data_IF_087568381841
#
_entry.id   IF_087568381841
#
_cell.length_a   1.000
_cell.length_b   1.000
_cell.length_c   1.000
_cell.angle_alpha   90.00
_cell.angle_beta   90.00
_cell.angle_gamma   90.00
#
_symmetry.space_group_name_H-M   'P 1'
#
loop_
_entity.id
_entity.type
_entity.pdbx_description
1 polymer ?
#
# COMPACT_ATOMS: atom_id res chain seq x y z
N UNK A 1 4.13 6.47 -9.84
CA UNK A 1 3.47 7.57 -9.39
C UNK A 1 4.32 7.90 -7.85
N UNK A 2 4.44 9.39 -7.27
CA UNK A 2 4.69 9.31 -5.86
C UNK A 2 3.87 10.28 -5.38
N UNK A 3 3.86 10.54 -4.37
CA UNK A 3 3.72 11.46 -3.37
C UNK A 3 4.27 12.33 -2.24
N UNK A 4 4.13 13.57 -1.91
CA UNK A 4 5.27 14.53 -1.13
C UNK A 4 4.25 14.96 -0.27
N UNK A 5 4.76 15.09 0.82
CA UNK A 5 4.45 16.08 1.97
C UNK A 5 5.38 16.29 2.93
N UNK A 6 4.89 17.77 3.81
CA UNK A 6 5.60 18.73 4.16
C UNK A 6 4.77 18.45 5.54
N UNK A 7 5.74 17.64 6.36
CA UNK A 7 4.92 17.45 8.09
C UNK A 7 6.16 17.33 8.79
N UNK A 8 5.31 18.39 9.81
CA UNK A 8 6.62 18.75 11.08
C UNK A 8 7.56 17.46 11.75
N UNK A 9 6.41 16.21 11.95
CA UNK A 9 7.42 15.24 12.57
C UNK A 9 8.27 14.40 11.67
N UNK A 10 7.86 14.54 10.44
CA UNK A 10 8.51 13.88 9.37
C UNK A 10 9.69 14.28 8.82
N UNK A 11 11.17 14.17 8.89
CA UNK A 11 12.17 14.99 8.49
C UNK A 11 12.26 16.24 8.62
N UNK A 12 11.75 16.43 10.08
CA UNK A 12 12.07 18.02 10.33
C UNK A 12 11.14 19.31 9.97
N UNK A 13 10.21 18.42 9.07
CA UNK A 13 9.17 19.57 8.51
C UNK A 13 9.74 20.11 7.14
N UNK A 14 11.11 19.06 6.39
CA UNK A 14 11.11 19.27 5.65
C UNK A 14 10.55 18.81 3.96
N UNK A 15 10.41 18.81 2.87
CA UNK A 15 9.67 18.77 1.55
C UNK A 15 10.44 16.77 1.95
N UNK A 16 9.50 15.31 2.06
CA UNK A 16 10.03 14.61 2.11
C UNK A 16 9.26 13.43 1.07
N UNK A 17 9.16 12.46 0.14
CA UNK A 17 8.49 11.85 -0.50
C UNK A 17 8.13 10.61 0.76
N UNK A 18 7.17 10.74 0.54
CA UNK A 18 6.50 9.32 1.16
C UNK A 18 5.88 8.20 0.83
N UNK A 19 5.65 8.21 -0.38
CA UNK A 19 5.39 7.08 -1.22
C UNK A 19 5.94 6.56 -2.50
N UNK A 20 6.18 6.06 -3.31
CA UNK A 20 6.65 5.50 -4.79
C UNK A 20 5.92 4.07 -4.72
N UNK A 21 4.80 4.52 -6.17
CA UNK A 21 4.80 3.21 -6.89
C UNK A 21 5.58 2.50 -7.61
N UNK A 22 5.57 0.95 -7.43
CA UNK A 22 6.15 0.24 -7.74
C UNK A 22 5.41 -0.42 -9.34
N UNK A 23 5.80 -0.08 -10.26
CA UNK A 23 5.26 -1.21 -11.76
C UNK A 23 5.81 -2.35 -12.38
N UNK A 24 5.34 -3.17 -13.07
CA UNK A 24 5.94 -4.07 -14.27
C UNK A 24 5.07 -3.65 -15.63
N UNK A 25 4.06 -4.73 -15.91
CA UNK A 25 3.06 -4.63 -16.94
C UNK A 25 1.72 -3.84 -16.45
N UNK A 26 1.52 -3.62 -15.15
CA UNK A 26 0.35 -3.36 -14.17
C UNK A 26 1.16 -3.02 -12.80
N UNK A 27 0.72 -2.17 -11.83
CA UNK A 27 0.60 -1.95 -10.63
C UNK A 27 1.21 -3.02 -9.67
N UNK A 28 2.06 -3.36 -8.57
CA UNK A 28 2.91 -4.50 -8.23
C UNK A 28 2.97 -3.82 -7.06
N UNK A 29 2.97 -2.80 -6.20
CA UNK A 29 2.90 -2.24 -5.06
C UNK A 29 3.06 -0.91 -4.82
N UNK A 30 3.62 -0.87 -3.23
CA UNK A 30 4.29 0.34 -3.02
C UNK A 30 5.66 0.45 -2.13
N UNK A 31 5.97 1.62 -1.84
CA UNK A 31 7.44 1.78 -0.87
C UNK A 31 6.90 2.38 -0.34
N UNK A 32 6.93 2.55 0.64
CA UNK A 32 6.35 4.05 2.05
C UNK A 32 7.96 4.30 2.92
N UNK A 33 8.42 4.73 1.30
CA UNK A 33 10.09 5.57 2.21
C UNK A 33 10.39 6.60 3.38
N UNK A 34 9.63 7.64 3.20
CA UNK A 34 9.98 8.80 4.22
C UNK A 34 10.90 9.99 3.66
N UNK A 35 11.39 9.82 2.35
CA UNK A 35 12.55 10.07 1.87
C UNK A 35 12.11 11.71 2.15
N UNK A 36 13.23 12.57 2.56
CA UNK A 36 14.22 13.70 2.77
C UNK A 36 14.39 13.82 1.18
N UNK A 37 14.01 15.34 0.63
CA UNK A 37 14.30 15.58 -0.55
C UNK A 37 14.68 16.48 -0.55
N UNK A 38 14.60 17.60 0.73
CA UNK A 38 15.66 18.97 0.85
C UNK A 38 16.62 18.49 1.54
N UNK A 39 17.55 18.05 2.16
CA UNK A 39 18.38 17.26 2.69
C UNK A 39 18.95 16.42 1.21
N UNK A 40 19.78 17.10 0.40
CA UNK A 40 21.03 17.06 -0.14
C UNK A 40 21.87 16.85 0.70
N UNK A 41 22.23 15.31 1.30
CA UNK A 41 23.38 15.16 1.77
C UNK A 41 24.61 15.24 0.78
N UNK A 42 25.83 16.05 1.15
CA UNK A 42 27.29 15.44 0.16
C UNK A 42 27.03 14.04 0.19
N UNK A 43 26.86 13.74 -1.11
CA UNK A 43 27.11 12.72 -1.34
C UNK A 43 28.40 12.47 -1.41
N UNK A 44 28.63 11.49 0.22
CA UNK A 44 29.84 11.17 0.50
C UNK A 44 30.31 9.59 -0.17
N UNK A 45 30.30 9.96 -1.18
CA UNK A 45 30.96 8.40 -2.58
C UNK A 45 32.05 7.56 -1.70
N UNK A 46 32.38 7.79 -0.82
CA UNK A 46 33.27 6.93 -0.44
C UNK A 46 32.80 6.21 1.18
N UNK A 47 31.48 6.51 1.79
CA UNK A 47 30.49 5.46 2.40
C UNK A 47 29.06 5.65 2.69
N UNK A 48 28.97 5.17 1.29
CA UNK A 48 27.59 5.52 1.36
C UNK A 48 26.83 4.26 1.55
N UNK A 49 26.49 4.29 3.08
CA UNK A 49 25.57 3.26 3.03
C UNK A 49 24.52 3.07 2.67
N UNK A 50 23.83 2.19 2.10
CA UNK A 50 22.93 2.19 1.43
C UNK A 50 22.14 1.02 2.67
N UNK A 51 21.23 1.92 3.67
CA UNK A 51 20.54 0.98 4.44
C UNK A 51 18.91 0.70 3.63
N UNK A 52 19.31 -0.55 3.57
CA UNK A 52 18.17 -1.35 3.22
C UNK A 52 17.03 -1.36 4.49
N UNK A 53 16.00 -0.62 4.54
CA UNK A 53 14.92 -1.09 5.17
C UNK A 53 14.21 -1.84 4.79
N UNK A 54 13.92 -2.82 5.58
CA UNK A 54 12.84 -4.59 5.25
C UNK A 54 11.50 -3.67 6.01
N UNK A 55 10.63 -4.07 5.12
CA UNK A 55 9.02 -4.06 5.50
C UNK A 55 8.18 -2.84 5.14
N UNK A 56 9.32 -1.45 4.48
CA UNK A 56 8.24 -0.75 3.63
C UNK A 56 8.18 -0.98 2.34
N UNK A 57 8.30 -1.96 1.68
CA UNK A 57 7.66 -2.26 0.37
C UNK A 57 6.40 -3.16 0.72
N UNK A 58 5.24 -2.42 0.14
CA UNK A 58 4.00 -3.19 0.13
C UNK A 58 3.99 -3.85 -1.37
N UNK A 59 3.14 -5.00 -1.86
CA UNK A 59 3.39 -6.02 -2.59
C UNK A 59 1.85 -5.97 -2.74
N UNK A 60 1.13 -5.89 -3.66
CA UNK A 60 -0.47 -6.17 -3.94
C UNK A 60 -0.97 -7.64 -4.30
N UNK A 61 -1.63 -8.52 -4.19
CA UNK A 61 -1.95 -9.84 -4.84
C UNK A 61 -3.42 -9.54 -5.17
N UNK A 62 -3.45 -9.03 -6.66
CA UNK A 62 -4.43 -9.02 -7.13
C UNK A 62 -5.07 -10.18 -7.80
N UNK A 63 -6.45 -10.04 -7.91
CA UNK A 63 -6.97 -11.72 -8.93
C UNK A 63 -6.92 -11.13 -10.04
N UNK A 64 -8.09 -11.27 -10.98
CA UNK A 64 -8.03 -10.90 -12.64
C UNK A 64 -9.15 -9.65 -12.94
N UNK A 65 -9.87 -9.67 -11.83
CA UNK A 65 -10.07 -8.30 -12.14
C UNK A 65 -9.68 -6.83 -12.15
N UNK A 66 -8.35 -6.92 -11.19
CA UNK A 66 -7.78 -6.21 -10.24
C UNK A 66 -8.39 -5.33 -8.96
N UNK A 67 -9.21 -6.72 -8.37
CA UNK A 67 -9.54 -6.23 -7.24
C UNK A 67 -8.53 -7.13 -6.34
N UNK A 68 -7.33 -5.99 -5.19
CA UNK A 68 -6.26 -6.38 -4.23
C UNK A 68 -7.08 -6.88 -3.30
N UNK A 69 -6.59 -8.10 -2.78
CA UNK A 69 -7.12 -9.02 -1.97
C UNK A 69 -6.17 -9.51 -0.51
N UNK A 70 -4.87 -9.25 -1.27
CA UNK A 70 -3.88 -9.26 -0.04
C UNK A 70 -2.57 -8.73 -0.30
N UNK A 71 -1.97 -7.79 1.14
CA UNK A 71 -1.04 -7.47 0.63
C UNK A 71 -0.03 -7.76 1.73
N UNK A 72 1.65 -7.92 0.90
CA UNK A 72 2.35 -8.41 1.58
C UNK A 72 3.20 -7.21 2.21
N UNK A 73 4.51 -7.62 2.53
CA UNK A 73 5.92 -6.58 3.25
C UNK A 73 6.69 -7.51 2.49
N UNK A 74 7.82 -6.58 1.96
CA UNK A 74 8.91 -7.05 1.39
C UNK A 74 9.70 -8.38 2.43
N UNK A 75 9.51 -7.98 4.00
CA UNK A 75 9.46 -9.10 5.23
C UNK A 75 9.22 -9.92 5.14
N UNK A 76 10.63 -10.99 5.01
CA UNK A 76 9.99 -12.73 5.39
C UNK A 76 10.68 -13.07 6.90
N UNK A 77 9.70 -13.59 7.21
CA UNK A 77 9.51 -14.12 8.54
C UNK A 77 10.54 -15.82 8.47
N UNK A 78 11.80 -15.65 9.25
CA UNK A 78 11.97 -16.88 9.71
C UNK A 78 10.99 -17.99 10.33
N UNK A 79 10.84 -18.88 10.11
CA UNK A 79 10.14 -19.84 11.31
C UNK A 79 10.77 -21.06 11.49
N UNK A 80 11.19 -21.48 12.48
CA UNK A 80 12.54 -22.61 13.15
C UNK A 80 11.16 -23.14 14.18
N UNK A 81 10.60 -24.18 13.74
CA UNK A 81 9.90 -25.57 14.06
C UNK A 81 10.65 -26.09 14.93
N UNK A 82 11.67 -26.23 15.02
CA UNK A 82 12.83 -27.44 16.09
C UNK A 82 13.74 -26.62 17.07
N UNK A 83 13.55 -25.17 17.19
CA UNK A 83 14.35 -24.14 18.17
C UNK A 83 15.22 -24.49 18.27
N UNK A 84 16.10 -25.00 17.17
CA UNK A 84 17.83 -25.05 16.86
C UNK A 84 18.35 -23.78 16.87
N UNK A 85 17.87 -22.89 16.24
CA UNK A 85 18.35 -21.57 15.79
C UNK A 85 18.50 -21.44 14.56
N UNK A 86 18.50 -22.49 13.46
CA UNK A 86 18.69 -22.71 12.19
C UNK A 86 16.73 -22.12 11.67
N UNK A 87 16.59 -21.23 10.72
CA UNK A 87 15.52 -21.07 10.29
C UNK A 87 15.20 -22.65 9.40
N UNK A 88 14.33 -22.84 9.81
CA UNK A 88 13.76 -24.10 8.28
C UNK A 88 12.85 -23.61 7.39
N UNK A 89 12.26 -22.55 7.15
CA UNK A 89 11.48 -21.85 6.40
C UNK A 89 11.11 -20.50 6.42
N UNK A 90 10.92 -19.67 5.44
CA UNK A 90 10.55 -18.63 5.49
C UNK A 90 8.66 -18.30 4.91
N UNK A 91 8.04 -17.83 5.89
CA UNK A 91 6.46 -17.36 5.89
C UNK A 91 6.74 -15.63 5.29
N UNK A 92 5.65 -15.03 4.30
CA UNK A 92 5.58 -14.09 4.11
C UNK A 92 4.71 -13.40 5.72
N UNK A 93 5.14 -11.74 5.70
CA UNK A 93 4.79 -10.75 6.45
C UNK A 93 2.85 -10.28 5.51
N UNK A 94 1.97 -10.62 6.22
CA UNK A 94 0.90 -10.13 5.68
C UNK A 94 0.61 -8.97 6.59
N UNK A 95 0.27 -8.10 5.60
CA UNK A 95 -0.14 -6.60 6.26
C UNK A 95 -1.48 -6.60 6.45
N UNK A 96 -2.08 -7.03 5.10
CA UNK A 96 -4.03 -7.07 4.76
C UNK A 96 -4.89 -8.13 4.25
N UNK A 97 -5.53 -8.39 4.43
CA UNK A 97 -6.41 -9.54 3.59
C UNK A 97 -8.40 -8.66 3.58
N UNK A 98 -8.71 -8.71 2.26
CA UNK A 98 -9.82 -8.18 2.28
C UNK A 98 -10.76 -8.99 1.05
N UNK A 99 -11.97 -9.93 1.38
CA UNK A 99 -13.04 -10.24 0.59
C UNK A 99 -13.62 -9.22 -0.16
N UNK A 100 -14.11 -8.85 -1.33
CA UNK A 100 -15.05 -8.35 -1.93
C UNK A 100 -16.13 -9.23 -2.42
N UNK A 101 -17.17 -8.25 -2.33
CA UNK A 101 -18.53 -8.39 -3.03
C UNK A 101 -18.84 -8.13 -4.35
N UNK A 102 -19.40 -8.89 -4.84
CA UNK A 102 -19.69 -8.60 -6.70
C UNK A 102 -19.82 -7.38 -6.95
N UNK A 103 -19.49 -5.98 -6.08
CA UNK A 103 -20.01 -5.05 -6.28
C UNK A 103 -18.73 -3.86 -5.59
N UNK A 104 -17.86 -4.48 -5.20
CA UNK A 104 -16.68 -4.01 -4.54
C UNK A 104 -16.73 -3.63 -3.06
N UNK A 105 -18.01 -3.89 -2.55
CA UNK A 105 -18.00 -3.63 -0.80
C UNK A 105 -17.23 -4.90 -0.56
N UNK A 106 -16.31 -4.56 0.78
CA UNK A 106 -15.44 -5.56 1.10
C UNK A 106 -16.62 -6.06 2.00
N UNK A 107 -16.45 -7.78 2.18
CA UNK A 107 -17.27 -8.28 3.33
C UNK A 107 -16.94 -8.37 4.73
N UNK A 108 -17.97 -8.06 5.28
CA UNK A 108 -17.96 -7.86 6.92
C UNK A 108 -17.37 -9.00 7.41
N UNK A 109 -16.56 -8.65 8.47
CA UNK A 109 -15.86 -9.96 8.95
C UNK A 109 -14.52 -10.67 8.29
N UNK A 110 -14.53 -10.57 6.93
CA UNK A 110 -13.46 -10.59 6.10
C UNK A 110 -12.50 -10.13 5.61
N UNK A 111 -11.66 -9.06 6.89
CA UNK A 111 -11.15 -7.97 6.85
C UNK A 111 -10.30 -8.81 7.76
N UNK A 112 -8.74 -8.39 7.04
CA UNK A 112 -7.40 -8.04 7.91
C UNK A 112 -6.56 -7.26 7.75
N UNK A 113 -6.04 -7.00 9.13
CA UNK A 113 -4.89 -5.38 8.86
C UNK A 113 -5.56 -4.35 8.33
N UNK A 114 -4.52 -3.35 8.26
CA UNK A 114 -4.70 -2.15 8.06
C UNK A 114 -4.60 -2.11 6.02
N UNK A 115 -6.16 -1.62 5.65
CA UNK A 115 -6.10 -1.80 4.41
C UNK A 115 -5.16 -1.16 3.02
N UNK A 116 -4.80 -1.15 2.43
CA UNK A 116 -4.26 -0.18 1.56
C UNK A 116 -4.95 0.83 0.78
N UNK A 117 -3.88 1.74 0.26
CA UNK A 117 -5.24 2.72 -0.36
C UNK A 117 -5.73 2.38 -1.92
N UNK A 118 -5.46 1.19 -2.40
CA UNK A 118 -6.10 0.59 -3.10
C UNK A 118 -6.76 -0.77 -3.04
N UNK A 119 -8.21 -1.02 -3.71
CA UNK A 119 -9.25 -1.80 -3.52
C UNK A 119 -9.63 -2.66 -4.48
N UNK A 120 -10.46 -2.01 -4.80
CA UNK A 120 -11.47 -2.93 -6.44
C UNK A 120 -11.18 -2.21 -7.54
N UNK A 121 -11.12 -2.91 -8.52
CA UNK A 121 -11.01 -3.03 -9.96
C UNK A 121 -9.40 -2.03 -10.22
N UNK A 122 -8.67 -2.17 -9.65
CA UNK A 122 -7.38 -1.08 -9.38
C UNK A 122 -7.41 0.15 -8.62
N UNK A 123 -9.03 0.56 -7.99
CA UNK A 123 -9.28 2.28 -7.63
C UNK A 123 -8.85 2.35 -6.84
N UNK A 124 -8.45 3.41 -6.20
CA UNK A 124 -8.00 4.31 -4.56
C UNK A 124 -9.46 4.29 -4.14
N UNK A 125 -9.27 3.53 -2.52
CA UNK A 125 -10.20 3.75 -1.37
C UNK A 125 -10.31 5.26 -1.18
N UNK A 126 -11.43 5.95 -1.20
CA UNK A 126 -11.19 7.16 -0.43
C UNK A 126 -12.46 6.66 0.85
N UNK A 127 -11.66 7.27 1.77
CA UNK A 127 -11.91 7.40 3.66
C UNK A 127 -12.27 8.70 3.69
N UNK A 128 -12.40 9.57 3.39
CA UNK A 128 -12.46 11.19 3.88
C UNK A 128 -13.99 11.26 3.36
N UNK A 129 -14.92 9.93 2.26
CA UNK A 129 -15.99 10.22 2.08
C UNK A 129 -16.74 8.54 2.65
N UNK A 130 -15.77 8.06 2.89
CA UNK A 130 -16.28 6.54 3.74
C UNK A 130 -15.17 5.73 4.27
N UNK A 131 -15.48 6.15 5.91
CA UNK A 131 -14.92 5.67 6.81
C UNK A 131 -14.35 4.07 6.70
N UNK A 132 -15.37 2.95 5.72
CA UNK A 132 -15.06 2.05 6.11
C UNK A 132 -14.37 1.63 4.60
N UNK A 133 -14.14 2.85 3.49
CA UNK A 133 -13.36 2.25 2.60
C UNK A 133 -13.57 1.53 1.55
N UNK A 134 -14.88 1.76 1.50
CA UNK A 134 -16.21 0.74 0.18
C UNK A 134 -16.40 2.29 -0.79
N UNK A 135 -15.70 3.40 -0.69
CA UNK A 135 -15.78 4.05 -2.01
C UNK A 135 -14.29 4.22 -2.05
N UNK A 136 -14.81 4.98 -3.91
CA UNK A 136 -13.63 4.36 -5.03
C UNK A 136 -13.63 5.49 -5.81
N UNK A 137 -12.51 6.26 -6.02
CA UNK A 137 -11.85 7.28 -6.85
C UNK A 137 -11.28 6.86 -7.76
N UNK A 138 -11.94 7.40 -8.96
CA UNK A 138 -11.42 6.91 -10.50
C UNK A 138 -11.47 9.07 -11.40
N UNK A 139 -10.77 8.50 -12.52
CA UNK A 139 -10.08 9.79 -13.22
C UNK A 139 -11.50 10.84 -13.13
N UNK A 140 -12.55 10.26 -13.71
CA UNK A 140 -13.53 11.42 -14.18
C UNK A 140 -15.09 10.79 -13.02
N UNK A 141 -15.08 10.02 -12.17
CA UNK A 141 -16.27 9.67 -11.46
C UNK A 141 -15.86 8.60 -10.38
N UNK A 142 -16.62 9.15 -9.53
CA UNK A 142 -16.54 8.35 -7.90
C UNK A 142 -17.15 6.66 -7.99
N UNK A 143 -16.99 5.83 -7.20
CA UNK A 143 -18.00 4.40 -7.26
C UNK A 143 -18.21 4.28 -5.54
N UNK A 144 -19.62 3.96 -5.35
CA UNK A 144 -19.99 3.44 -4.33
C UNK A 144 -20.11 1.99 -4.07
N UNK A 145 -18.86 1.34 -3.43
CA UNK A 145 -19.27 -0.16 -3.57
C UNK A 145 -20.60 -0.57 -2.90
N UNK A 146 -20.66 -0.40 -1.78
CA UNK A 146 -21.94 -0.77 -0.90
C UNK A 146 -23.37 -0.12 -1.96
N UNK A 147 -23.66 0.70 -2.85
CA UNK A 147 -24.91 0.75 -3.88
C UNK A 147 -24.49 0.08 -4.99
N UNK A 148 -23.22 -0.12 -5.30
CA UNK A 148 -22.56 -0.91 -6.70
C UNK A 148 -22.97 0.68 -7.69
N UNK A 149 -22.75 1.96 -7.65
CA UNK A 149 -23.00 2.57 -8.36
C UNK A 149 -22.32 3.57 -8.45
N UNK A 150 -22.01 4.82 -9.64
CA UNK A 150 -21.23 5.44 -9.68
C UNK A 150 -22.15 6.68 -9.54
N UNK A 151 -20.92 7.88 -9.32
CA UNK A 151 -21.70 9.18 -8.78
C UNK A 151 -21.21 10.14 -9.84
N UNK A 152 -21.98 10.66 -10.41
CA UNK A 152 -21.67 11.77 -12.12
C UNK A 152 -21.97 13.27 -11.37
N UNK A 153 -21.56 13.79 -11.52
CA UNK A 153 -22.45 15.25 -11.28
C UNK A 153 -23.03 15.64 -12.79
N UNK A 154 -24.31 15.41 -12.36
CA UNK A 154 -25.42 15.87 -13.93
C UNK A 154 -24.89 17.02 -14.51
N UNK A 155 -25.01 17.51 -15.71
CA UNK A 155 -25.28 18.52 -16.49
C UNK A 155 -26.17 19.30 -16.24
#
# INVERSE_FOLDING_TARGET
MSTYTVDANINNGNLTQNEVHLYGSSRLGIDEINRDVQKIGKADYLNKLNTFVVGNVRYELMEHLGNVLVTVSDKKIGVDENADGIIDYYTADVVSATDYAPFGMGLVGRKFGTQGRFGFNGQMKDHDIDANGDHYTALYWEYSGETGRRWNLGS
#
